data_IF_514894788338
#
_entry.id   IF_514894788338
#
_cell.length_a   1.000
_cell.length_b   1.000
_cell.length_c   1.000
_cell.angle_alpha   90.00
_cell.angle_beta   90.00
_cell.angle_gamma   90.00
#
_symmetry.space_group_name_H-M   'P 1'
#
loop_
_entity.id
_entity.type
_entity.pdbx_description
1 polymer ?
#
# COMPACT_ATOMS: atom_id res chain seq x y z
N UNK A 1 37.04 -38.34 -2.53
CA UNK A 1 37.69 -36.90 -1.88
C UNK A 1 36.20 -36.49 -1.44
N UNK A 2 35.96 -36.01 -0.52
CA UNK A 2 34.41 -35.73 0.34
C UNK A 2 33.79 -34.26 -0.25
N UNK A 3 32.76 -33.97 -0.29
CA UNK A 3 32.22 -32.79 0.07
C UNK A 3 31.97 -32.01 0.87
N UNK A 4 32.30 -30.75 1.03
CA UNK A 4 32.20 -29.99 2.59
C UNK A 4 30.64 -29.27 2.08
N UNK A 5 30.08 -28.94 2.53
CA UNK A 5 28.81 -28.07 2.88
C UNK A 5 29.51 -27.09 3.64
N UNK A 6 29.54 -25.96 3.33
CA UNK A 6 29.59 -24.86 4.48
C UNK A 6 27.98 -24.52 5.00
N UNK A 7 27.35 -24.88 5.84
CA UNK A 7 26.07 -24.27 6.98
C UNK A 7 26.37 -22.68 7.01
N UNK A 8 25.65 -21.74 6.71
CA UNK A 8 25.68 -20.50 7.45
C UNK A 8 24.70 -20.71 8.52
N UNK A 9 25.65 -20.98 9.57
CA UNK A 9 24.61 -20.41 10.70
C UNK A 9 24.24 -19.09 10.94
N UNK A 10 23.25 -19.21 11.55
CA UNK A 10 23.00 -17.92 12.12
C UNK A 10 23.38 -17.84 13.50
N UNK A 11 24.08 -16.78 13.64
CA UNK A 11 24.53 -15.48 14.83
C UNK A 11 23.29 -15.35 15.23
N UNK A 12 22.63 -15.91 16.65
CA UNK A 12 21.66 -15.15 17.69
C UNK A 12 22.61 -14.02 18.01
N UNK A 13 21.78 -12.89 17.81
CA UNK A 13 22.68 -11.65 19.02
C UNK A 13 22.01 -11.56 20.03
N UNK A 14 23.01 -12.44 21.23
CA UNK A 14 23.02 -12.22 22.46
C UNK A 14 22.48 -10.58 23.20
N UNK A 15 21.34 -10.50 23.82
CA UNK A 15 21.26 -9.48 23.93
C UNK A 15 22.30 -8.67 25.39
N UNK A 16 22.70 -7.53 25.28
CA UNK A 16 23.41 -7.37 26.37
C UNK A 16 22.50 -6.50 27.25
N UNK A 17 22.58 -6.74 28.40
CA UNK A 17 22.28 -6.23 29.62
C UNK A 17 22.53 -4.57 29.78
N UNK A 18 20.93 -4.09 29.87
CA UNK A 18 21.13 -2.52 29.76
C UNK A 18 20.05 -1.98 30.26
N UNK A 19 19.50 -1.86 31.67
CA UNK A 19 18.81 -0.80 32.34
C UNK A 19 17.38 -0.70 32.06
N UNK A 20 16.34 -1.46 32.76
CA UNK A 20 15.93 -1.03 33.34
C UNK A 20 14.50 0.10 33.01
N UNK A 21 14.16 0.20 32.22
CA UNK A 21 13.11 1.25 31.53
C UNK A 21 11.91 0.35 30.99
N UNK A 22 11.38 0.23 32.48
CA UNK A 22 9.72 -0.37 32.25
C UNK A 22 9.49 0.60 30.70
N UNK A 23 8.61 -0.08 29.91
CA UNK A 23 7.87 0.53 28.80
C UNK A 23 6.48 0.83 29.11
N UNK A 24 5.98 2.06 29.56
CA UNK A 24 4.82 2.26 29.50
C UNK A 24 3.78 1.47 28.21
N UNK A 25 3.10 0.74 28.46
CA UNK A 25 2.25 0.65 27.29
C UNK A 25 0.75 0.89 28.25
N UNK A 26 0.34 1.71 27.37
CA UNK A 26 -1.65 2.12 27.27
C UNK A 26 -2.49 1.27 28.66
N UNK A 27 -2.18 2.17 29.79
CA UNK A 27 -3.04 1.74 30.81
C UNK A 27 -4.31 2.31 31.08
N UNK A 28 -5.09 2.43 29.65
CA UNK A 28 -6.09 3.29 29.71
C UNK A 28 -7.04 2.50 29.77
N UNK A 29 -8.12 2.55 30.73
CA UNK A 29 -9.35 1.56 30.66
C UNK A 29 -9.93 1.27 29.19
N UNK A 30 -10.07 0.55 28.72
CA UNK A 30 -11.24 0.37 27.11
C UNK A 30 -12.02 0.58 27.35
N UNK A 31 -12.86 1.90 26.79
CA UNK A 31 -14.15 1.82 27.24
C UNK A 31 -15.31 1.16 27.01
N UNK A 32 -16.69 1.24 27.49
CA UNK A 32 -17.27 0.09 27.42
C UNK A 32 -18.52 0.29 26.67
N UNK A 33 -18.72 -0.77 25.90
CA UNK A 33 -19.70 -0.74 24.53
C UNK A 33 -20.90 -1.97 24.54
N UNK A 34 -22.02 -1.48 24.77
CA UNK A 34 -23.01 -2.39 25.29
C UNK A 34 -24.04 -2.76 24.24
N UNK A 35 -24.03 -3.92 24.46
CA UNK A 35 -24.88 -4.79 23.48
C UNK A 35 -26.26 -5.09 23.84
N UNK A 36 -27.60 -4.00 23.37
CA UNK A 36 -28.47 -4.29 23.70
C UNK A 36 -29.15 -4.94 22.40
N UNK A 37 -30.20 -5.62 22.84
CA UNK A 37 -31.01 -6.39 21.82
C UNK A 37 -31.91 -4.96 20.86
N UNK A 38 -31.94 -5.00 19.54
CA UNK A 38 -32.96 -4.08 19.18
C UNK A 38 -31.64 -2.81 18.58
N UNK A 39 -30.67 -2.86 19.51
CA UNK A 39 -29.80 -1.41 19.36
C UNK A 39 -29.09 -1.71 18.88
N UNK A 40 -28.62 -3.08 17.66
CA UNK A 40 -26.86 -3.16 17.26
C UNK A 40 -26.45 -1.81 16.52
N UNK A 41 -26.92 -1.26 15.68
CA UNK A 41 -26.57 0.01 15.24
C UNK A 41 -25.77 0.97 16.56
N UNK A 42 -26.25 1.53 16.99
CA UNK A 42 -25.66 2.09 17.96
C UNK A 42 -24.52 1.67 18.89
N UNK A 43 -24.93 0.49 19.31
CA UNK A 43 -23.17 -0.07 19.64
C UNK A 43 -21.90 -0.14 18.73
N UNK A 44 -22.30 -0.53 17.30
CA UNK A 44 -21.35 -0.69 16.33
C UNK A 44 -21.23 1.12 15.95
N UNK A 45 -22.14 2.44 16.47
CA UNK A 45 -21.65 3.35 16.15
C UNK A 45 -20.60 3.70 16.92
N UNK A 46 -21.06 3.51 18.26
CA UNK A 46 -20.40 3.59 19.52
C UNK A 46 -18.81 3.13 19.41
N UNK A 47 -18.78 1.81 19.06
CA UNK A 47 -17.91 1.42 18.93
C UNK A 47 -16.59 1.76 18.13
N UNK A 48 -17.45 2.43 17.10
CA UNK A 48 -16.15 2.66 15.92
C UNK A 48 -15.75 4.45 16.22
N UNK A 49 -16.45 5.27 17.04
CA UNK A 49 -15.90 6.56 17.85
C UNK A 49 -14.72 5.86 18.60
N UNK A 50 -14.75 4.94 19.12
CA UNK A 50 -13.48 4.15 19.94
C UNK A 50 -11.96 3.72 19.04
N UNK A 51 -12.53 2.85 18.09
CA UNK A 51 -12.14 2.41 17.11
C UNK A 51 -10.99 3.51 16.21
N UNK A 52 -11.97 4.44 15.75
CA UNK A 52 -11.00 5.54 15.05
C UNK A 52 -9.92 6.14 16.10
N UNK A 53 -10.12 6.37 17.30
CA UNK A 53 -9.48 7.00 17.80
C UNK A 53 -8.04 6.06 18.15
N UNK A 54 -8.06 4.93 18.47
CA UNK A 54 -7.30 4.00 19.21
C UNK A 54 -6.60 3.31 17.76
N UNK A 55 -7.18 2.60 16.68
CA UNK A 55 -6.39 2.04 15.72
C UNK A 55 -6.10 3.49 14.57
N UNK A 56 -4.77 3.78 14.28
CA UNK A 56 -4.47 4.54 13.14
C UNK A 56 -3.93 3.79 11.87
N UNK A 57 -4.04 2.24 11.88
CA UNK A 57 -3.93 1.97 10.38
C UNK A 57 -5.02 0.92 10.32
N UNK A 58 -6.37 1.66 10.10
CA UNK A 58 -7.62 1.56 10.06
C UNK A 58 -8.09 2.51 8.74
N UNK A 59 -8.46 1.95 7.54
CA UNK A 59 -8.97 2.91 6.47
C UNK A 59 -10.15 2.57 5.45
N UNK A 60 -10.69 3.31 4.73
CA UNK A 60 -11.31 3.22 3.84
C UNK A 60 -10.91 3.34 2.60
N UNK A 61 -11.18 2.38 1.47
CA UNK A 61 -10.40 2.36 0.45
C UNK A 61 -11.54 1.64 -0.45
N UNK A 62 -11.95 2.03 -1.66
CA UNK A 62 -12.55 1.38 -2.60
C UNK A 62 -14.08 0.34 -2.44
N UNK A 63 -14.90 1.31 -1.20
CA UNK A 63 -15.94 0.63 -0.78
C UNK A 63 -15.60 -0.46 0.45
N UNK A 64 -14.32 -0.72 0.82
CA UNK A 64 -14.09 -1.72 2.12
C UNK A 64 -13.19 -0.96 2.89
N UNK A 65 -13.43 -1.79 4.20
CA UNK A 65 -12.62 -1.25 5.58
C UNK A 65 -11.03 -1.53 5.16
N UNK A 66 -9.90 -0.87 4.83
CA UNK A 66 -9.01 -1.54 4.68
C UNK A 66 -7.83 -1.08 5.66
N UNK A 67 -6.28 -1.87 5.97
CA UNK A 67 -5.70 -1.82 6.82
C UNK A 67 -4.06 -1.86 5.42
N UNK A 68 -2.84 -0.83 6.29
CA UNK A 68 -1.93 -1.02 5.34
C UNK A 68 -0.90 -1.70 6.11
N UNK A 69 -0.44 -3.03 5.32
CA UNK A 69 0.39 -3.46 6.03
C UNK A 69 1.74 -4.71 5.02
N UNK A 70 2.74 -5.32 5.22
CA UNK A 70 3.41 -5.96 4.95
C UNK A 70 2.61 -7.29 3.92
N UNK A 71 3.13 -7.90 2.83
CA UNK A 71 2.71 -8.59 2.33
C UNK A 71 3.47 -8.91 1.15
N UNK A 72 3.54 -10.37 1.24
CA UNK A 72 5.03 -11.29 0.21
C UNK A 72 3.89 -11.19 -0.93
N UNK A 73 5.09 -10.38 -2.06
CA UNK A 73 4.59 -10.65 -3.38
C UNK A 73 5.48 -11.49 -4.45
N UNK A 74 4.76 -11.90 -5.34
CA UNK A 74 5.52 -13.25 -5.73
C UNK A 74 5.68 -12.06 -7.36
N UNK A 75 7.16 -12.39 -7.93
CA UNK A 75 7.53 -11.44 -8.96
C UNK A 75 7.84 -12.40 -9.76
N UNK A 76 7.06 -13.87 -9.65
CA UNK A 76 7.62 -14.99 -10.81
C UNK A 76 8.76 -15.61 -10.26
N UNK A 77 9.34 -16.67 -11.45
CA UNK A 77 10.49 -17.68 -11.37
C UNK A 77 10.97 -17.49 -9.52
N UNK A 78 10.19 -18.02 -8.81
CA UNK A 78 10.05 -17.95 -6.97
C UNK A 78 11.06 -16.30 -6.64
N UNK A 79 11.04 -15.78 -7.35
CA UNK A 79 11.37 -14.86 -6.47
C UNK A 79 10.05 -14.00 -5.16
N UNK A 80 10.63 -13.82 -4.53
CA UNK A 80 8.94 -13.24 -3.35
C UNK A 80 10.07 -11.86 -2.68
N UNK A 81 9.39 -10.92 -2.31
CA UNK A 81 9.58 -10.02 -1.74
C UNK A 81 8.64 -8.90 -1.21
N UNK A 82 8.80 -8.63 -0.08
CA UNK A 82 7.82 -7.70 1.08
C UNK A 82 7.83 -6.67 0.85
N UNK A 83 6.29 -6.66 0.22
CA UNK A 83 6.12 -5.02 -0.36
C UNK A 83 4.91 -4.75 0.98
N UNK A 84 4.68 -3.05 0.66
CA UNK A 84 3.90 -2.61 1.60
C UNK A 84 2.82 -2.18 0.55
N UNK A 85 1.27 -2.71 1.28
CA UNK A 85 0.27 -3.21 0.14
C UNK A 85 -1.09 -2.70 1.38
N UNK A 86 -2.32 -2.02 0.52
CA UNK A 86 -3.88 -2.27 1.29
C UNK A 86 -4.07 -3.43 1.19
N UNK A 87 -4.37 -3.87 2.53
CA UNK A 87 -4.50 -4.95 2.77
C UNK A 87 -6.45 -4.76 3.34
N UNK A 88 -7.28 -5.88 2.45
CA UNK A 88 -9.05 -5.56 3.61
C UNK A 88 -8.69 -6.34 4.46
N UNK A 89 -9.50 -6.09 5.45
CA UNK A 89 -9.41 -6.00 6.89
C UNK A 89 -10.39 -7.37 7.10
N UNK A 90 -10.22 -8.73 7.04
CA UNK A 90 -10.97 -9.54 7.54
C UNK A 90 -11.73 -9.57 8.53
N UNK A 91 -13.49 -9.79 8.55
CA UNK A 91 -14.08 -10.08 9.51
C UNK A 91 -13.17 -10.53 11.44
N UNK A 92 -12.37 -11.44 10.87
CA UNK A 92 -12.03 -12.02 12.31
C UNK A 92 -10.94 -10.79 12.83
N UNK A 93 -9.80 -10.21 11.95
CA UNK A 93 -9.45 -9.11 12.42
C UNK A 93 -10.25 -7.46 12.45
N UNK A 94 -11.29 -7.30 12.00
CA UNK A 94 -12.49 -6.27 12.45
C UNK A 94 -12.60 -7.03 14.27
N UNK A 95 -12.82 -8.34 14.66
CA UNK A 95 -13.69 -8.33 15.59
C UNK A 95 -12.15 -8.57 17.15
N UNK A 96 -10.94 -8.12 16.58
CA UNK A 96 -9.79 -8.02 17.23
C UNK A 96 -9.61 -6.47 17.44
N UNK A 97 -10.09 -5.98 16.27
CA UNK A 97 -9.41 -4.87 16.38
C UNK A 97 -10.56 -3.91 17.21
N UNK A 98 -11.56 -4.40 17.33
CA UNK A 98 -12.78 -4.00 18.13
C UNK A 98 -12.61 -4.30 19.73
N UNK A 99 -12.30 -5.56 19.56
CA UNK A 99 -11.73 -5.52 21.46
C UNK A 99 -10.56 -5.20 21.62
N UNK A 100 -9.63 -4.42 20.98
CA UNK A 100 -8.69 -3.53 21.04
C UNK A 100 -8.88 -2.77 21.24
N UNK A 101 -9.96 -1.69 21.05
CA UNK A 101 -10.52 -0.36 21.07
C UNK A 101 -11.58 -0.27 22.33
N UNK A 102 -12.17 -1.16 22.48
CA UNK A 102 -13.19 -0.93 23.50
C UNK A 102 -13.43 -2.71 24.20
N UNK A 103 -14.18 -2.47 25.25
CA UNK A 103 -14.67 -3.42 26.50
C UNK A 103 -16.10 -4.23 26.11
N UNK A 104 -16.40 -5.04 25.26
CA UNK A 104 -17.89 -4.85 24.36
C UNK A 104 -18.31 -6.13 25.77
N UNK A 105 -19.69 -5.63 26.17
CA UNK A 105 -20.72 -6.14 27.08
C UNK A 105 -21.37 -6.93 26.71
N UNK A 106 -22.02 -7.76 27.26
CA UNK A 106 -23.36 -8.54 27.25
C UNK A 106 -24.24 -8.85 28.54
N UNK A 107 -25.40 -8.56 28.50
CA UNK A 107 -26.34 -8.67 29.74
C UNK A 107 -26.18 -10.13 29.88
N UNK A 108 -25.91 -10.78 31.16
CA UNK A 108 -26.16 -12.26 31.46
C UNK A 108 -27.15 -12.11 32.02
N UNK A 109 -28.69 -13.15 31.63
CA UNK A 109 -29.94 -13.17 32.55
C UNK A 109 -29.51 -13.76 34.08
N UNK A 110 -28.78 -14.76 34.01
CA UNK A 110 -28.68 -15.72 35.27
C UNK A 110 -27.64 -15.04 36.69
N UNK A 111 -26.79 -14.20 35.61
CA UNK A 111 -25.65 -13.53 36.30
C UNK A 111 -26.37 -11.70 37.11
N UNK A 112 -27.21 -11.45 36.23
CA UNK A 112 -28.14 -10.40 36.21
C UNK A 112 -26.81 -9.24 35.96
N UNK A 113 -25.64 -9.55 35.55
CA UNK A 113 -25.08 -8.39 35.69
C UNK A 113 -24.05 -8.38 34.12
N UNK A 114 -23.72 -7.11 33.34
CA UNK A 114 -22.96 -7.32 32.52
C UNK A 114 -21.63 -7.64 32.11
N UNK A 115 -21.62 -8.85 31.50
CA UNK A 115 -20.06 -9.89 31.57
C UNK A 115 -19.40 -9.21 30.26
N UNK A 116 -17.81 -8.93 30.26
CA UNK A 116 -17.19 -8.79 28.84
C UNK A 116 -17.21 -9.98 28.19
N UNK A 117 -17.43 -9.50 26.57
CA UNK A 117 -17.24 -10.86 25.71
C UNK A 117 -16.63 -10.25 24.60
N UNK A 118 -15.80 -11.27 23.64
CA UNK A 118 -15.67 -10.95 22.74
C UNK A 118 -16.80 -10.36 21.37
N UNK A 119 -16.54 -9.40 20.77
CA UNK A 119 -16.76 -8.99 19.66
C UNK A 119 -17.33 -10.21 18.85
N UNK A 120 -19.02 -9.76 18.95
CA UNK A 120 -19.51 -11.02 17.83
C UNK A 120 -19.08 -10.84 16.79
N UNK A 121 -19.68 -12.09 15.69
CA UNK A 121 -19.21 -12.39 14.63
C UNK A 121 -19.94 -11.81 13.33
N UNK A 122 -21.27 -11.42 13.65
CA UNK A 122 -22.29 -10.42 13.20
C UNK A 122 -22.07 -9.00 13.26
N UNK A 123 -21.53 -8.61 14.44
CA UNK A 123 -20.89 -7.57 14.75
C UNK A 123 -20.14 -6.22 13.76
N UNK A 124 -18.79 -7.60 13.91
CA UNK A 124 -18.08 -7.00 13.19
C UNK A 124 -18.63 -6.53 11.21
N UNK A 125 -18.85 -8.42 10.88
CA UNK A 125 -19.72 -8.28 9.74
C UNK A 125 -20.08 -6.96 8.88
N UNK A 126 -21.45 -6.93 10.28
CA UNK A 126 -22.64 -5.92 10.18
C UNK A 126 -21.73 -4.08 9.89
N UNK A 127 -20.81 -3.93 10.58
CA UNK A 127 -19.97 -2.74 10.53
C UNK A 127 -19.15 -2.67 8.78
N UNK A 128 -18.69 -4.14 8.59
CA UNK A 128 -17.33 -4.47 7.37
C UNK A 128 -18.69 -3.95 6.20
N UNK A 129 -19.53 -4.50 6.04
CA UNK A 129 -21.01 -4.27 5.09
C UNK A 129 -21.90 -3.13 5.31
N UNK A 130 -21.23 -1.78 5.85
CA UNK A 130 -21.68 -0.43 5.82
C UNK A 130 -21.04 0.51 4.65
N UNK A 131 -20.51 0.36 4.11
CA UNK A 131 -19.83 1.45 3.10
C UNK A 131 -20.67 2.60 2.96
N UNK A 132 -20.14 4.23 3.08
CA UNK A 132 -20.27 4.84 3.18
C UNK A 132 -21.35 5.81 4.35
N UNK A 133 -21.12 4.98 5.60
CA UNK A 133 -21.21 5.34 6.78
C UNK A 133 -19.78 5.34 7.25
N UNK A 134 -18.74 4.92 7.43
CA UNK A 134 -17.54 4.47 8.05
C UNK A 134 -17.07 6.22 8.59
N UNK A 135 -16.92 6.29 9.87
CA UNK A 135 -15.91 7.57 10.02
C UNK A 135 -14.38 7.17 10.02
N UNK A 136 -13.91 6.09 9.07
CA UNK A 136 -12.55 5.75 9.01
C UNK A 136 -12.18 6.85 8.16
N UNK A 137 -11.27 7.38 7.89
CA UNK A 137 -10.01 7.98 6.62
C UNK A 137 -9.92 7.08 5.75
N UNK A 138 -10.38 7.98 4.62
CA UNK A 138 -10.16 7.56 3.23
C UNK A 138 -8.57 7.07 2.99
N UNK A 139 -7.94 6.36 2.36
CA UNK A 139 -6.93 5.65 2.11
C UNK A 139 -6.68 6.09 0.68
N UNK A 140 -5.72 6.70 0.04
CA UNK A 140 -6.26 6.61 -1.89
C UNK A 140 -4.53 5.50 -2.37
N UNK A 141 -3.39 5.46 -1.34
CA UNK A 141 -2.61 4.80 -1.90
C UNK A 141 -1.29 4.97 -1.09
N UNK A 142 -0.49 3.99 -0.62
CA UNK A 142 0.67 3.57 -0.40
C UNK A 142 1.97 4.11 -0.66
N UNK A 143 3.05 5.07 -0.14
CA UNK A 143 4.51 5.01 -0.68
C UNK A 143 5.43 4.25 -0.13
N UNK A 144 6.56 3.93 -0.27
CA UNK A 144 7.94 3.85 0.50
C UNK A 144 9.20 4.71 0.38
N UNK A 145 8.82 5.69 -0.74
CA UNK A 145 9.43 6.62 -0.76
C UNK A 145 8.81 7.77 -1.02
N UNK A 146 9.64 9.20 -0.36
CA UNK A 146 9.25 10.72 -0.36
C UNK A 146 8.64 10.91 -2.01
N UNK A 147 7.30 11.88 -1.23
CA UNK A 147 6.76 11.84 -2.87
C UNK A 147 6.24 13.27 -2.59
N UNK A 148 5.76 14.18 -4.14
CA UNK A 148 4.92 15.26 -3.57
C UNK A 148 3.61 15.50 -3.80
N UNK A 149 2.62 15.43 -3.04
CA UNK A 149 1.46 16.19 -2.33
C UNK A 149 0.96 16.89 -3.91
N UNK A 150 -0.81 16.92 -3.89
CA UNK A 150 -1.25 17.21 -5.09
C UNK A 150 -0.76 19.19 -5.19
N UNK A 151 -0.15 19.93 -4.37
CA UNK A 151 -0.13 21.35 -4.03
C UNK A 151 1.78 21.07 -4.34
N UNK A 152 2.05 20.33 -4.66
CA UNK A 152 3.62 20.76 -5.04
C UNK A 152 4.62 20.38 -3.23
N UNK A 153 4.02 20.35 -2.64
CA UNK A 153 4.79 20.48 -0.80
C UNK A 153 5.38 18.76 -0.82
N UNK A 154 6.02 18.48 -0.37
CA UNK A 154 7.10 16.77 0.23
C UNK A 154 6.07 16.50 1.42
N UNK A 155 5.49 15.10 0.99
CA UNK A 155 5.41 13.99 1.97
C UNK A 155 6.34 13.21 2.27
N UNK A 156 7.27 13.55 3.43
CA UNK A 156 8.02 12.68 3.61
C UNK A 156 8.22 12.40 5.32
N UNK A 157 7.14 12.74 5.48
CA UNK A 157 7.00 12.14 7.60
C UNK A 157 6.17 10.77 7.57
N UNK A 158 6.56 10.03 7.93
CA UNK A 158 6.05 8.62 8.14
C UNK A 158 4.60 8.45 8.87
N UNK A 159 3.56 8.04 7.96
CA UNK A 159 2.39 7.84 8.75
C UNK A 159 1.35 8.72 7.17
N UNK A 160 0.33 8.29 7.94
CA UNK A 160 -1.26 8.79 7.12
C UNK A 160 -1.09 10.77 6.96
N UNK A 161 -1.29 10.80 5.84
CA UNK A 161 -1.33 11.95 5.19
C UNK A 161 -2.83 12.40 4.79
N UNK A 162 -3.56 13.70 5.52
CA UNK A 162 -5.01 14.01 5.50
C UNK A 162 -4.73 14.63 4.23
N UNK A 163 -3.87 15.26 3.77
CA UNK A 163 -4.31 16.23 2.37
C UNK A 163 -4.27 15.84 1.38
N UNK A 164 -3.14 14.28 1.30
CA UNK A 164 -3.20 13.60 0.03
C UNK A 164 -3.87 12.34 -0.23
N UNK A 165 -4.29 11.58 1.26
CA UNK A 165 -5.28 10.44 1.21
C UNK A 165 -3.87 9.16 1.49
N UNK A 166 -2.71 9.61 1.75
CA UNK A 166 -1.68 8.49 1.19
C UNK A 166 -1.07 8.28 2.49
N UNK A 167 -0.56 7.11 2.54
CA UNK A 167 0.03 6.48 3.84
C UNK A 167 1.58 6.04 2.90
N UNK A 168 2.84 7.10 4.41
CA UNK A 168 3.78 6.87 3.61
C UNK A 168 4.72 5.78 5.00
N UNK A 169 5.40 4.89 4.57
CA UNK A 169 6.24 3.99 5.35
C UNK A 169 7.67 4.17 4.70
N UNK A 170 8.56 4.22 4.95
CA UNK A 170 9.96 4.18 4.19
C UNK A 170 10.41 3.12 4.01
N UNK A 171 9.79 1.83 5.28
CA UNK A 171 10.12 0.61 5.91
C UNK A 171 12.30 0.67 6.13
N UNK A 172 11.96 1.44 6.88
CA UNK A 172 13.27 1.27 7.76
C UNK A 172 14.93 2.47 7.06
N UNK A 173 14.19 2.96 5.77
CA UNK A 173 14.96 3.70 4.99
C UNK A 173 15.16 5.42 5.32
N UNK A 174 16.43 6.12 5.44
CA UNK A 174 16.18 7.20 5.86
C UNK A 174 16.73 8.18 4.88
N UNK A 175 15.50 8.62 4.52
CA UNK A 175 15.96 9.43 3.03
C UNK A 175 16.51 11.01 3.66
N UNK A 176 17.31 11.64 2.82
CA UNK A 176 18.14 12.75 3.07
C UNK A 176 16.89 13.69 2.95
N UNK A 177 17.15 15.41 3.70
CA UNK A 177 16.03 16.05 3.58
C UNK A 177 15.56 16.97 2.12
N UNK A 178 15.27 17.11 1.86
CA UNK A 178 14.83 17.63 0.63
C UNK A 178 14.27 19.22 1.10
N UNK A 179 15.21 20.10 0.16
CA UNK A 179 15.08 21.78 0.51
C UNK A 179 13.38 22.02 -0.23
N UNK A 180 12.63 22.43 0.94
CA UNK A 180 11.70 23.25 0.58
C UNK A 180 11.51 23.97 -1.08
N UNK A 181 12.70 25.12 -1.10
CA UNK A 181 12.84 25.63 -2.38
C UNK A 181 13.67 25.29 -2.94
N UNK A 182 14.32 24.36 -3.56
CA UNK A 182 15.62 24.03 -3.97
C UNK A 182 15.60 25.11 -5.55
N UNK A 183 16.94 25.21 -5.44
CA UNK A 183 17.25 26.12 -6.31
C UNK A 183 17.43 25.22 -8.24
N UNK A 184 17.38 26.21 -9.40
CA UNK A 184 17.59 25.36 -10.19
C UNK A 184 19.23 24.35 -10.96
N UNK A 185 20.08 24.79 -10.06
CA UNK A 185 21.55 24.00 -9.85
C UNK A 185 21.44 22.97 -9.14
N UNK A 186 20.59 22.89 -7.66
CA UNK A 186 20.22 21.60 -7.36
C UNK A 186 19.47 20.81 -8.12
N UNK A 187 18.45 21.27 -9.00
CA UNK A 187 17.90 20.56 -9.57
C UNK A 187 18.57 19.83 -10.52
N UNK A 188 19.30 20.55 -11.04
CA UNK A 188 20.50 20.08 -12.38
C UNK A 188 21.36 18.97 -11.45
N UNK A 189 22.26 19.20 -10.99
CA UNK A 189 22.89 18.14 -9.99
C UNK A 189 22.40 17.08 -9.67
N UNK A 190 20.57 17.17 -9.59
CA UNK A 190 20.22 15.51 -9.03
C UNK A 190 19.66 15.02 -10.17
N UNK A 191 19.18 15.90 -11.32
CA UNK A 191 18.78 15.33 -12.55
C UNK A 191 20.12 14.15 -13.07
N UNK A 192 21.53 14.63 -13.19
CA UNK A 192 22.71 14.49 -13.82
C UNK A 192 22.74 12.80 -13.23
N UNK A 193 22.51 13.02 -11.58
CA UNK A 193 22.52 11.73 -10.28
C UNK A 193 22.07 10.90 -11.10
N UNK A 194 20.69 11.06 -11.36
CA UNK A 194 19.43 9.92 -11.71
C UNK A 194 19.93 9.78 -13.34
N UNK A 195 20.21 10.74 -14.10
CA UNK A 195 20.69 9.68 -15.46
C UNK A 195 21.93 8.77 -15.26
N UNK A 196 22.80 8.64 -14.42
CA UNK A 196 23.51 8.07 -14.07
C UNK A 196 22.78 6.62 -14.36
N UNK A 197 21.99 6.12 -13.51
CA UNK A 197 20.88 4.74 -13.67
C UNK A 197 20.87 4.40 -15.17
N UNK A 198 21.34 5.50 -16.26
CA UNK A 198 21.18 4.80 -17.63
C UNK A 198 21.83 4.65 -18.74
N UNK A 199 23.51 4.80 -17.27
CA UNK A 199 24.66 5.30 -18.31
C UNK A 199 24.93 3.67 -18.92
N UNK A 200 24.44 2.32 -18.49
CA UNK A 200 24.65 0.85 -19.20
C UNK A 200 23.45 0.77 -20.00
N UNK A 201 22.45 1.57 -20.31
CA UNK A 201 21.36 1.35 -20.95
C UNK A 201 21.47 1.90 -22.77
N UNK A 202 21.58 1.00 -23.50
CA UNK A 202 21.30 1.63 -25.26
C UNK A 202 20.28 2.29 -25.64
N UNK A 203 20.20 3.55 -24.83
CA UNK A 203 18.83 4.47 -25.52
C UNK A 203 19.36 5.03 -26.75
N UNK A 204 18.48 5.14 -27.56
CA UNK A 204 18.77 5.33 -28.99
C UNK A 204 19.16 6.81 -29.58
N UNK A 205 18.35 7.82 -28.34
CA UNK A 205 18.19 8.89 -28.64
C UNK A 205 17.71 9.60 -27.39
N UNK A 206 17.99 11.23 -27.48
CA UNK A 206 17.50 12.10 -26.33
C UNK A 206 16.02 11.79 -25.85
N UNK A 207 15.04 11.62 -27.09
CA UNK A 207 13.76 11.39 -26.92
C UNK A 207 13.55 9.95 -25.83
N UNK A 208 14.10 9.32 -26.33
CA UNK A 208 14.45 7.71 -25.43
C UNK A 208 14.47 8.07 -23.80
N UNK A 209 16.02 9.02 -23.99
CA UNK A 209 16.55 9.19 -22.72
C UNK A 209 15.19 10.24 -22.05
N UNK A 210 14.87 11.41 -22.75
CA UNK A 210 13.70 11.92 -21.81
C UNK A 210 12.72 11.12 -21.35
N UNK A 211 12.21 10.43 -22.41
CA UNK A 211 10.99 9.36 -22.02
C UNK A 211 11.13 8.44 -20.81
N UNK A 212 12.70 7.74 -20.44
CA UNK A 212 12.99 7.20 -19.76
C UNK A 212 12.88 7.90 -18.40
N UNK A 213 13.26 9.03 -18.61
CA UNK A 213 13.49 10.17 -17.12
C UNK A 213 11.87 10.30 -16.14
N UNK A 214 11.10 10.24 -17.47
CA UNK A 214 9.87 10.49 -17.26
C UNK A 214 9.00 9.10 -17.05
N UNK A 215 9.40 8.33 -17.29
CA UNK A 215 9.10 6.87 -16.43
C UNK A 215 9.42 6.59 -15.36
N UNK A 216 10.92 6.95 -14.88
CA UNK A 216 11.39 6.51 -13.29
C UNK A 216 10.63 7.79 -12.90
N UNK A 217 10.08 8.59 -13.57
CA UNK A 217 9.91 9.77 -11.99
C UNK A 217 8.40 9.92 -11.63
N UNK A 218 7.69 9.25 -13.21
CA UNK A 218 6.39 8.86 -13.11
C UNK A 218 5.66 8.36 -11.35
N UNK A 219 5.99 7.04 -10.94
CA UNK A 219 5.71 6.58 -9.86
C UNK A 219 5.35 7.00 -8.52
N UNK A 220 6.76 7.67 -8.66
CA UNK A 220 7.15 8.55 -7.41
C UNK A 220 6.61 9.77 -7.20
N UNK A 221 6.30 10.24 -8.67
CA UNK A 221 5.30 11.89 -8.54
C UNK A 221 3.85 11.16 -8.93
N UNK A 222 3.53 10.15 -8.90
CA UNK A 222 2.28 9.80 -8.91
C UNK A 222 1.48 10.36 -8.14
N UNK A 223 1.39 10.09 -6.73
CA UNK A 223 0.33 10.92 -6.14
C UNK A 223 -0.27 12.64 -6.30
N UNK A 224 1.09 13.06 -6.71
CA UNK A 224 0.75 14.63 -7.38
C UNK A 224 -0.13 14.76 -8.69
N UNK A 225 0.00 13.89 -9.53
CA UNK A 225 -0.81 13.70 -10.90
C UNK A 225 -2.06 13.33 -10.82
N UNK A 226 -3.09 13.97 -11.88
CA UNK A 226 -4.22 13.83 -11.77
C UNK A 226 -4.33 12.86 -12.62
N UNK A 227 -3.66 12.40 -13.60
CA UNK A 227 -3.34 11.34 -14.88
C UNK A 227 -2.19 11.02 -15.33
N UNK A 228 -1.64 10.41 -14.61
CA UNK A 228 -0.13 9.63 -15.14
C UNK A 228 -0.04 9.35 -16.48
N UNK A 229 1.07 9.83 -17.09
CA UNK A 229 1.62 9.16 -18.19
C UNK A 229 1.83 7.70 -18.42
N UNK A 230 1.41 6.61 -19.36
CA UNK A 230 1.76 5.67 -19.68
C UNK A 230 2.96 5.56 -20.37
N UNK A 231 4.23 4.78 -20.37
CA UNK A 231 5.25 4.55 -21.05
C UNK A 231 5.07 2.93 -21.90
N UNK A 232 5.34 3.48 -23.16
CA UNK A 232 5.70 2.03 -23.77
C UNK A 232 7.63 1.62 -23.71
N UNK A 233 8.27 0.60 -23.67
CA UNK A 233 9.18 0.17 -23.72
C UNK A 233 9.34 -0.46 -24.77
N UNK A 234 10.00 -0.36 -25.84
CA UNK A 234 10.17 -1.52 -27.13
C UNK A 234 11.52 -1.57 -27.57
N UNK A 235 12.03 -2.82 -27.63
CA UNK A 235 13.63 -3.10 -27.90
C UNK A 235 13.93 -4.21 -28.75
N UNK A 236 14.56 -3.92 -30.04
CA UNK A 236 14.72 -5.19 -31.09
C UNK A 236 15.36 -6.78 -30.59
N UNK A 237 16.45 -6.55 -29.34
CA UNK A 237 16.48 -8.01 -29.18
C UNK A 237 15.99 -8.15 -27.72
N UNK A 238 16.20 -9.29 -27.40
CA UNK A 238 15.98 -9.74 -25.85
C UNK A 238 17.46 -9.25 -24.97
N UNK A 239 17.13 -8.81 -24.04
CA UNK A 239 18.02 -8.49 -23.15
C UNK A 239 19.04 -7.44 -22.89
N UNK A 240 18.32 -6.11 -24.03
CA UNK A 240 18.76 -5.18 -23.91
C UNK A 240 18.13 -4.15 -23.28
N UNK A 241 17.64 -4.63 -21.66
CA UNK A 241 17.34 -3.51 -20.57
C UNK A 241 16.28 -2.99 -20.20
N UNK A 242 15.36 -3.40 -21.03
CA UNK A 242 13.48 -3.23 -21.36
C UNK A 242 13.54 -3.11 -19.68
N UNK A 243 13.34 -4.77 -19.34
CA UNK A 243 12.68 -4.80 -17.54
C UNK A 243 13.82 -4.36 -16.67
N UNK A 244 15.19 -3.66 -17.23
CA UNK A 244 16.11 -3.03 -16.37
C UNK A 244 15.60 -1.54 -15.94
N UNK A 245 14.85 -0.69 -17.19
CA UNK A 245 14.32 0.26 -16.98
C UNK A 245 13.14 0.53 -15.97
N UNK A 246 12.09 -0.21 -16.26
CA UNK A 246 11.10 -0.86 -15.38
C UNK A 246 11.10 -1.43 -13.96
N UNK A 247 12.12 -1.95 -13.62
CA UNK A 247 12.90 -2.22 -12.38
C UNK A 247 13.91 -0.86 -11.81
N UNK A 248 14.06 -0.13 -12.53
CA UNK A 248 15.01 0.93 -11.70
C UNK A 248 13.46 2.00 -11.32
N UNK A 249 12.63 1.79 -12.13
CA UNK A 249 11.59 2.84 -11.71
C UNK A 249 10.87 2.08 -10.67
N UNK A 250 10.54 1.06 -10.31
CA UNK A 250 10.13 0.01 -9.57
C UNK A 250 10.56 0.14 -7.75
N UNK A 251 12.13 0.45 -8.03
CA UNK A 251 13.19 -0.06 -6.92
C UNK A 251 12.63 1.51 -6.91
N UNK A 252 12.88 2.56 -7.08
CA UNK A 252 12.91 3.89 -6.40
C UNK A 252 12.01 4.37 -6.06
N UNK A 253 10.31 4.00 -6.51
CA UNK A 253 9.53 4.46 -5.89
C UNK A 253 8.82 3.44 -4.90
N UNK A 254 8.97 2.07 -5.18
CA UNK A 254 8.52 0.96 -3.68
C UNK A 254 9.60 0.12 -2.87
N UNK A 255 11.03 0.62 -3.56
CA UNK A 255 12.41 -0.19 -2.45
C UNK A 255 12.18 -1.38 -3.15
N UNK A 256 11.52 -2.16 -4.54
CA UNK A 256 11.68 -3.27 -5.06
C UNK A 256 11.55 -3.58 -6.47
N UNK A 257 11.40 -4.48 -7.38
CA UNK A 257 11.14 -5.16 -8.64
C UNK A 257 9.18 -5.27 -8.24
N UNK A 258 8.33 -4.61 -9.13
CA UNK A 258 6.65 -4.98 -8.81
C UNK A 258 6.63 -6.48 -9.90
N UNK A 259 4.95 -6.96 -9.38
CA UNK A 259 4.56 -8.05 -10.21
C UNK A 259 4.46 -7.27 -11.54
N UNK A 260 4.53 -8.31 -12.60
CA UNK A 260 4.29 -8.19 -13.67
C UNK A 260 2.88 -8.77 -14.09
N UNK A 261 2.60 -7.72 -15.21
CA UNK A 261 1.08 -8.43 -15.30
C UNK A 261 0.99 -8.63 -16.94
N UNK A 262 0.71 -10.08 -17.66
CA UNK A 262 0.97 -10.77 -18.81
C UNK A 262 -0.40 -9.92 -18.91
N UNK A 263 -0.31 -9.65 -20.55
CA UNK A 263 -1.31 -9.03 -21.15
C UNK A 263 -2.32 -10.42 -21.80
N UNK A 264 -3.78 -10.53 -21.96
CA UNK A 264 -4.21 -11.55 -22.63
C UNK A 264 -5.53 -10.83 -22.70
N UNK A 265 -6.89 -11.45 -23.22
CA UNK A 265 -8.02 -11.32 -23.69
C UNK A 265 -8.65 -11.18 -22.20
N UNK A 266 -9.42 -12.11 -21.60
CA UNK A 266 -10.07 -11.79 -21.02
C UNK A 266 -9.80 -11.70 -19.05
N UNK A 267 -8.58 -11.63 -19.01
CA UNK A 267 -7.50 -12.28 -17.56
C UNK A 267 -7.57 -10.59 -17.61
N UNK A 268 -6.97 -9.88 -18.22
CA UNK A 268 -6.17 -8.92 -17.82
C UNK A 268 -7.09 -7.37 -17.09
N UNK A 269 -8.69 -7.33 -17.41
CA UNK A 269 -9.44 -6.81 -16.74
C UNK A 269 -9.05 -6.44 -15.71
N UNK A 270 -9.59 -7.84 -14.78
CA UNK A 270 -9.63 -8.75 -13.84
C UNK A 270 -8.45 -8.56 -13.25
N UNK A 271 -7.02 -8.80 -14.08
CA UNK A 271 -6.20 -8.58 -13.10
C UNK A 271 -5.78 -6.48 -12.84
N UNK A 272 -5.67 -6.27 -13.62
CA UNK A 272 -5.38 -4.75 -13.83
C UNK A 272 -6.36 -4.44 -12.78
N UNK A 273 -7.64 -4.48 -12.64
CA UNK A 273 -8.84 -4.35 -11.43
C UNK A 273 -7.97 -4.23 -10.11
N UNK A 274 -7.84 -5.57 -9.94
CA UNK A 274 -6.55 -6.25 -8.53
C UNK A 274 -6.10 -5.64 -8.27
N UNK A 275 -4.77 -5.02 -9.21
CA UNK A 275 -3.96 -4.15 -9.31
C UNK A 275 -3.87 -2.68 -8.59
N UNK A 276 -5.10 -2.17 -9.45
CA UNK A 276 -5.30 -0.85 -9.15
C UNK A 276 -5.81 -0.99 -7.60
N UNK A 277 -6.78 -1.81 -7.11
CA UNK A 277 -7.48 -2.10 -5.50
C UNK A 277 -6.26 -2.03 -5.08
N UNK A 278 -5.10 -2.78 -5.15
CA UNK A 278 -3.59 -3.06 -4.03
C UNK A 278 -3.31 -1.84 -3.78
N UNK A 279 -3.29 -0.60 -4.15
CA UNK A 279 -3.23 0.88 -4.52
C UNK A 279 -1.75 0.48 -4.80
N UNK A 280 -0.95 -0.06 -5.41
CA UNK A 280 0.27 -0.04 -5.98
C UNK A 280 0.63 1.61 -7.01
N UNK A 281 1.85 2.10 -7.20
CA UNK A 281 2.16 3.58 -7.93
C UNK A 281 2.87 2.92 -8.62
N UNK A 282 2.74 1.69 -9.39
CA UNK A 282 2.77 1.70 -10.81
C UNK A 282 2.55 0.23 -10.88
N UNK A 283 2.36 -0.06 -12.30
CA UNK A 283 1.64 -1.38 -12.47
C UNK A 283 2.44 -1.83 -13.95
N UNK A 284 3.18 -2.82 -14.61
CA UNK A 284 3.75 -3.50 -15.44
C UNK A 284 2.99 -4.08 -16.28
N UNK A 285 2.90 -3.97 -17.39
CA UNK A 285 2.31 -4.73 -18.85
C UNK A 285 3.42 -5.32 -19.09
N UNK A 286 3.54 -6.88 -19.49
CA UNK A 286 4.76 -7.12 -20.20
C UNK A 286 4.11 -8.73 -21.33
N UNK A 287 4.47 -8.40 -22.48
CA UNK A 287 4.28 -8.85 -23.32
C UNK A 287 2.84 -8.08 -24.22
N UNK A 288 3.40 -7.49 -24.56
CA UNK A 288 2.12 -6.50 -25.40
C UNK A 288 2.60 -6.67 -26.67
N UNK A 289 1.78 -7.99 -27.42
CA UNK A 289 2.44 -8.16 -28.99
C UNK A 289 1.33 -7.95 -29.57
N UNK A 290 0.22 -7.15 -29.00
CA UNK A 290 -1.34 -6.75 -29.83
C UNK A 290 -1.80 -5.13 -29.57
N UNK A 291 -2.32 -4.19 -30.02
CA UNK A 291 -2.45 -3.14 -29.81
C UNK A 291 -3.28 -3.05 -28.47
N UNK A 292 -2.42 -2.41 -27.27
CA UNK A 292 -2.84 -1.94 -26.24
C UNK A 292 -4.39 -1.35 -25.74
N UNK A 293 -5.18 -1.99 -25.26
CA UNK A 293 -6.84 -1.50 -25.43
C UNK A 293 -7.89 -1.85 -23.97
N UNK A 294 -8.91 -1.84 -23.85
CA UNK A 294 -9.57 -1.92 -22.58
C UNK A 294 -10.75 -0.72 -22.01
N UNK A 295 -11.64 -0.96 -21.72
CA UNK A 295 -12.55 0.20 -21.27
C UNK A 295 -11.64 0.68 -20.01
N UNK A 296 -11.12 -0.46 -18.95
CA UNK A 296 -10.71 -0.23 -17.98
C UNK A 296 -9.35 0.48 -18.13
N UNK A 297 -8.93 0.49 -19.23
CA UNK A 297 -7.44 0.58 -19.40
C UNK A 297 -7.58 1.97 -19.34
N UNK A 298 -7.94 2.32 -20.55
CA UNK A 298 -8.46 3.82 -20.75
C UNK A 298 -8.69 4.47 -19.60
N UNK A 299 -10.27 4.26 -19.22
CA UNK A 299 -10.24 5.01 -17.90
C UNK A 299 -9.16 5.14 -16.62
N UNK A 300 -8.56 3.81 -16.37
CA UNK A 300 -7.61 4.11 -15.40
C UNK A 300 -6.29 4.94 -15.98
N UNK A 301 -5.96 5.27 -16.97
CA UNK A 301 -5.15 6.50 -17.63
C UNK A 301 -5.68 7.73 -17.38
N UNK A 302 -6.87 8.05 -17.73
CA UNK A 302 -7.49 8.96 -18.24
C UNK A 302 -8.08 10.00 -16.78
N UNK A 303 -8.73 8.78 -16.02
CA UNK A 303 -9.57 9.42 -14.81
C UNK A 303 -9.07 9.17 -13.46
N UNK A 304 -8.73 10.51 -12.26
CA UNK A 304 -8.54 10.37 -11.46
C UNK A 304 -8.87 9.59 -10.72
N UNK A 305 -10.05 8.58 -10.43
CA UNK A 305 -10.82 7.47 -9.88
C UNK A 305 -11.60 6.77 -10.56
N UNK A 306 -11.24 6.08 -10.52
CA UNK A 306 -12.04 4.38 -11.73
C UNK A 306 -12.32 3.67 -10.71
N UNK A 307 -13.48 3.10 -10.36
CA UNK A 307 -14.55 2.17 -9.58
C UNK A 307 -14.04 0.49 -10.44
N UNK A 308 -13.03 -0.33 -10.63
CA UNK A 308 -12.94 -1.34 -11.17
C UNK A 308 -13.94 -2.80 -10.38
N UNK A 309 -15.00 -2.88 -11.54
CA UNK A 309 -15.56 -4.02 -11.00
C UNK A 309 -14.89 -5.15 -10.17
N UNK A 310 -15.29 -5.66 -9.26
CA UNK A 310 -14.67 -6.63 -9.10
C UNK A 310 -15.37 -7.54 -8.86
N UNK A 311 -14.36 -8.68 -9.93
CA UNK A 311 -14.89 -10.08 -10.33
C UNK A 311 -14.26 -10.71 -9.48
N UNK A 312 -15.70 -11.67 -8.66
CA UNK A 312 -14.85 -12.69 -7.60
C UNK A 312 -15.74 -12.96 -6.55
N UNK A 313 -17.10 -11.89 -6.36
CA UNK A 313 -17.94 -12.91 -5.40
C UNK A 313 -18.96 -13.07 -6.34
N UNK A 314 -19.25 -14.27 -7.21
CA UNK A 314 -20.28 -15.29 -7.15
C UNK A 314 -20.56 -16.60 -6.51
N UNK A 315 -21.40 -16.29 -5.16
CA UNK A 315 -22.06 -17.06 -4.50
C UNK A 315 -20.97 -17.80 -3.32
#
# INVERSE_FOLDING_TARGET
MAASRRRLSLRVVEGGEGDGTRGGGDDQPRPEVRLVQGRRFDAIDEAERHLVQRDRNLFQHAGRVVCVGPQVLDLGGGVKVDGLCIMEVTNEQMRLRFNRACDIRKFDKRAECWISVDCPKDFAQAYRELPGTWRLPHLRAVTTAPTLRPDGSILDRPGYDPDSAVYYDPRGVTFPEIPSAPTRAQALAALERLETLFATLDLVDDIARSAALSAVMTPILRSAMTAAPMHGVSAPVAGSGKSKIVNIAAILAVGHPVPVLALGEEETEKRLGAALISGSPMIVLDNAERPIGGELLCQAITEPIVAPRILGNSS
#
